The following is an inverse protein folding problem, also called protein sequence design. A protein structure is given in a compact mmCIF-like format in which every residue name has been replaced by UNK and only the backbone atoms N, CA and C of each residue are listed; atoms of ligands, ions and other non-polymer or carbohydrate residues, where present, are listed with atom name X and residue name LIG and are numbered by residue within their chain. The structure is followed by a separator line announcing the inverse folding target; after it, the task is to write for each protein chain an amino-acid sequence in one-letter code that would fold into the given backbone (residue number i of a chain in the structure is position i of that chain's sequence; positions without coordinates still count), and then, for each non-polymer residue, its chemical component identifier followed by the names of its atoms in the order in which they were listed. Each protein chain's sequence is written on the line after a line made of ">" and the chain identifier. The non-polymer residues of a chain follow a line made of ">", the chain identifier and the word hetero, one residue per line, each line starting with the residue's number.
data_IF_562841569112
#
_entry.id   IF_562841569112
#
_cell.length_a   1.000
_cell.length_b   1.000
_cell.length_c   1.000
_cell.angle_alpha   90.00
_cell.angle_beta   90.00
_cell.angle_gamma   90.00
#
_symmetry.space_group_name_H-M   'P 1'
#
loop_
_entity.id
_entity.type
_entity.pdbx_description
1 polymer ?
#
# COMPACT_ATOMS: atom_id res chain seq x y z
N UNK A 1 25.40 -29.39 -5.99
CA UNK A 1 25.24 -29.25 -4.49
C UNK A 1 23.29 -28.85 -5.19
N UNK A 2 22.86 -29.92 -4.19
CA UNK A 2 21.52 -29.92 -4.47
C UNK A 2 20.43 -28.86 -3.86
N UNK A 3 19.73 -28.36 -4.82
CA UNK A 3 18.92 -27.05 -4.11
C UNK A 3 17.70 -27.20 -3.25
N UNK A 4 17.95 -27.16 -2.32
CA UNK A 4 16.71 -27.68 -1.38
C UNK A 4 16.19 -26.56 -0.52
N UNK A 5 14.87 -26.35 -0.79
CA UNK A 5 13.91 -25.09 0.34
C UNK A 5 13.70 -25.96 1.64
N UNK A 6 14.05 -25.03 2.75
CA UNK A 6 13.74 -25.48 3.74
C UNK A 6 12.87 -24.78 4.92
N UNK A 7 11.66 -24.60 4.36
CA UNK A 7 11.07 -24.07 4.77
C UNK A 7 10.35 -24.15 6.69
N UNK A 8 10.51 -25.15 6.67
CA UNK A 8 10.21 -26.15 8.15
C UNK A 8 10.97 -25.34 9.22
N UNK A 9 12.18 -24.85 9.00
CA UNK A 9 12.70 -24.10 9.84
C UNK A 9 13.03 -22.48 9.30
N UNK A 10 11.77 -21.95 8.93
CA UNK A 10 11.34 -20.40 8.98
C UNK A 10 11.08 -20.04 10.27
N UNK A 11 11.50 -18.97 10.76
CA UNK A 11 11.22 -17.80 11.76
C UNK A 11 10.75 -16.67 11.22
N UNK A 12 9.80 -16.15 12.21
CA UNK A 12 9.51 -15.29 11.72
C UNK A 12 9.78 -13.71 12.58
N UNK A 13 10.76 -12.79 11.51
CA UNK A 13 11.10 -11.59 11.57
C UNK A 13 10.40 -10.52 12.07
N UNK A 14 9.11 -10.90 12.43
CA UNK A 14 8.08 -9.14 13.18
C UNK A 14 8.46 -9.28 14.62
N UNK A 15 8.48 -8.69 14.71
CA UNK A 15 8.10 -8.40 16.25
C UNK A 15 7.19 -8.51 17.26
N UNK A 16 7.43 -9.25 18.60
CA UNK A 16 6.04 -9.53 19.31
C UNK A 16 5.21 -8.63 18.94
N UNK A 17 6.05 -6.69 19.61
CA UNK A 17 4.76 -5.39 19.53
C UNK A 17 4.31 -5.73 18.61
N UNK A 18 4.83 -5.81 17.18
CA UNK A 18 4.34 -5.78 15.59
C UNK A 18 3.12 -6.34 15.45
N UNK A 19 3.33 -7.99 16.00
CA UNK A 19 2.01 -8.87 16.04
C UNK A 19 0.89 -8.57 17.22
N UNK A 20 1.23 -7.98 17.99
CA UNK A 20 -0.06 -7.63 19.10
C UNK A 20 -0.87 -6.19 18.37
N UNK A 21 -0.01 -5.35 18.00
CA UNK A 21 -0.56 -4.12 17.39
C UNK A 21 -1.41 -4.41 16.16
N UNK A 22 -0.95 -5.38 15.27
CA UNK A 22 -1.73 -5.61 14.07
C UNK A 22 -2.87 -6.36 14.52
N UNK A 23 -2.83 -7.50 15.46
CA UNK A 23 -4.30 -8.18 16.23
C UNK A 23 -4.61 -7.10 16.64
N UNK A 24 -4.50 -5.98 17.37
CA UNK A 24 -5.25 -4.99 17.85
C UNK A 24 -6.20 -4.63 16.64
N UNK A 25 -5.66 -3.85 15.47
CA UNK A 25 -5.90 -3.08 14.71
C UNK A 25 -7.18 -3.83 14.05
N UNK A 26 -6.54 -5.53 13.64
CA UNK A 26 -7.70 -6.40 12.53
C UNK A 26 -8.76 -6.53 13.48
N UNK A 27 -9.16 -6.05 14.63
CA UNK A 27 -10.81 -6.60 15.58
C UNK A 27 -10.97 -4.81 15.87
N UNK A 28 -9.91 -3.81 15.32
CA UNK A 28 -10.24 -2.50 16.25
C UNK A 28 -11.63 -1.53 14.84
N UNK A 29 -10.64 -2.29 13.19
CA UNK A 29 -10.79 -1.16 12.17
C UNK A 29 -11.74 -1.79 11.56
N UNK A 30 -12.32 -3.36 11.75
CA UNK A 30 -13.48 -3.54 11.47
C UNK A 30 -14.93 -3.08 12.31
N UNK A 31 -14.54 -3.04 13.65
CA UNK A 31 -15.45 -2.37 15.07
C UNK A 31 -16.01 -0.88 14.40
N UNK A 32 -14.57 -0.63 13.89
CA UNK A 32 -14.94 1.03 14.15
C UNK A 32 -15.68 1.27 12.70
N UNK A 33 -15.66 0.79 12.12
CA UNK A 33 -16.24 1.13 10.44
C UNK A 33 -17.44 0.28 10.07
N UNK A 34 -17.63 -0.52 10.67
CA UNK A 34 -18.63 -1.82 10.46
C UNK A 34 -20.27 -0.92 9.76
N UNK A 35 -20.54 0.19 10.77
CA UNK A 35 -22.11 0.42 10.46
C UNK A 35 -21.65 1.90 9.40
N UNK A 36 -20.56 2.63 9.33
CA UNK A 36 -20.43 3.24 8.07
C UNK A 36 -20.61 3.16 6.61
N UNK A 37 -21.24 4.36 6.21
CA UNK A 37 -21.05 3.91 4.36
C UNK A 37 -19.66 4.64 4.26
N UNK A 38 -19.17 3.58 2.72
CA UNK A 38 -18.17 3.43 2.37
C UNK A 38 -17.15 4.64 2.81
N UNK A 39 -17.79 5.92 2.10
CA UNK A 39 -17.22 7.17 2.11
C UNK A 39 -17.61 8.43 3.02
N UNK A 40 -18.12 8.00 4.54
CA UNK A 40 -18.75 9.16 5.37
C UNK A 40 -17.65 8.72 6.55
N UNK A 41 -18.10 9.51 7.37
CA UNK A 41 -17.05 9.76 9.12
C UNK A 41 -15.43 9.29 8.76
N UNK A 42 -15.22 10.05 7.80
CA UNK A 42 -13.36 10.56 7.29
C UNK A 42 -12.87 11.11 8.68
N UNK A 43 -13.22 11.99 9.55
CA UNK A 43 -12.45 12.87 10.71
C UNK A 43 -12.57 11.07 12.09
N UNK A 44 -13.33 10.51 11.68
CA UNK A 44 -13.69 9.31 12.96
C UNK A 44 -12.57 8.02 12.37
N UNK A 45 -12.76 7.87 11.22
CA UNK A 45 -11.87 6.62 10.57
C UNK A 45 -10.25 7.34 10.43
N UNK A 46 -10.23 8.86 10.28
CA UNK A 46 -8.52 9.14 10.47
C UNK A 46 -8.03 9.27 11.93
N UNK A 47 -9.20 9.21 13.18
CA UNK A 47 -8.87 9.76 14.30
C UNK A 47 -8.27 8.08 14.77
N UNK A 48 -8.66 6.93 14.70
CA UNK A 48 -8.53 5.62 14.29
C UNK A 48 -7.28 5.17 14.18
N UNK A 49 -6.95 5.56 12.90
CA UNK A 49 -5.61 5.82 12.18
C UNK A 49 -4.39 6.31 12.81
N UNK A 50 -4.36 7.30 13.13
CA UNK A 50 -3.97 8.05 13.84
C UNK A 50 -3.38 7.29 15.53
N UNK A 51 -4.35 7.11 15.62
CA UNK A 51 -4.26 6.35 17.66
C UNK A 51 -3.43 4.78 17.25
N UNK A 52 -3.60 4.39 16.02
CA UNK A 52 -2.63 3.02 15.77
C UNK A 52 -1.34 3.64 15.03
N UNK A 53 -1.02 4.83 15.32
CA UNK A 53 0.48 5.51 14.73
C UNK A 53 0.24 6.14 13.44
N UNK A 54 -0.47 5.85 12.79
CA UNK A 54 -0.78 6.17 11.08
C UNK A 54 -0.31 7.99 10.74
N UNK A 55 0.28 8.39 9.84
CA UNK A 55 0.43 10.08 9.67
C UNK A 55 -0.51 10.13 8.31
N UNK A 56 -1.49 10.58 9.23
CA UNK A 56 -2.90 10.98 8.06
C UNK A 56 -2.91 12.89 7.88
N UNK A 57 -3.03 13.03 6.92
CA UNK A 57 -3.74 14.17 6.90
C UNK A 57 -5.03 14.44 6.87
N UNK A 58 -4.99 15.89 7.50
CA UNK A 58 -6.27 16.52 7.41
C UNK A 58 -7.80 16.33 6.29
N UNK A 59 -6.96 16.38 5.60
CA UNK A 59 -8.10 16.58 4.05
C UNK A 59 -7.73 14.76 3.43
N UNK A 60 -7.01 14.09 3.84
CA UNK A 60 -6.74 12.50 3.36
C UNK A 60 -8.03 11.95 3.34
N UNK A 61 -8.75 10.86 2.10
CA UNK A 61 -9.32 10.23 2.45
C UNK A 61 -9.01 8.55 2.30
N UNK A 62 -9.66 7.92 3.33
CA UNK A 62 -9.62 6.38 3.73
C UNK A 62 -10.69 5.93 3.50
N UNK A 63 -11.25 4.76 2.57
CA UNK A 63 -12.25 3.87 3.33
C UNK A 63 -12.68 2.99 4.00
N UNK A 64 -14.04 2.44 4.35
CA UNK A 64 -13.86 1.70 5.44
C UNK A 64 -13.45 0.59 4.97
N UNK A 65 -13.75 0.12 3.37
CA UNK A 65 -13.39 -1.39 2.93
C UNK A 65 -12.16 -1.61 3.14
N UNK A 66 -11.47 -0.44 3.09
CA UNK A 66 -10.09 -0.50 3.11
C UNK A 66 -8.75 -0.83 4.19
N UNK A 67 -8.28 -1.72 3.51
CA UNK A 67 -7.51 -3.68 4.40
C UNK A 67 -5.51 -2.50 4.71
N UNK A 68 -5.52 -2.28 5.72
CA UNK A 68 -4.45 -1.80 6.32
C UNK A 68 -3.74 -2.51 7.34
N UNK A 69 -2.68 -2.83 6.88
CA UNK A 69 -1.98 -4.09 7.55
C UNK A 69 -1.36 -4.04 8.70
N UNK A 70 -0.52 -2.76 8.48
CA UNK A 70 -0.47 -1.63 10.18
C UNK A 70 -0.13 -0.36 9.87
N UNK A 71 -1.04 0.23 10.32
CA UNK A 71 -1.41 1.53 10.32
C UNK A 71 -0.21 2.22 10.78
N UNK A 72 1.05 2.34 11.44
CA UNK A 72 1.99 3.14 11.70
C UNK A 72 3.20 3.15 10.71
N UNK A 73 2.81 2.42 9.81
CA UNK A 73 3.38 2.34 8.64
C UNK A 73 3.02 2.61 7.15
N UNK A 74 1.76 3.71 7.63
CA UNK A 74 1.14 4.48 6.50
C UNK A 74 1.22 5.83 6.96
N UNK A 75 1.88 6.52 6.17
CA UNK A 75 1.64 8.11 5.62
C UNK A 75 0.49 8.58 4.34
N UNK A 76 -0.12 9.39 4.41
CA UNK A 76 -0.98 10.18 3.67
C UNK A 76 -0.98 11.54 4.12
N UNK A 77 -0.72 12.06 2.64
CA UNK A 77 -0.68 13.83 2.46
C UNK A 77 -1.96 14.55 2.34
N UNK A 78 -1.84 15.66 2.03
CA UNK A 78 -3.30 16.09 2.03
C UNK A 78 -3.68 16.09 0.60
N UNK A 79 -5.06 16.19 0.43
CA UNK A 79 -6.04 15.78 -0.51
C UNK A 79 -5.77 13.73 -1.11
N UNK A 80 -5.12 13.53 -0.50
CA UNK A 80 -4.70 11.69 -0.61
C UNK A 80 -5.93 10.97 -0.99
N UNK A 81 -6.03 9.74 -1.34
CA UNK A 81 -7.32 8.40 -1.00
C UNK A 81 -6.61 7.20 -1.42
N UNK A 82 -7.08 6.75 -0.40
CA UNK A 82 -7.37 4.97 -0.32
C UNK A 82 -8.48 4.79 -0.55
N UNK A 83 -8.85 4.07 -1.81
CA UNK A 83 -10.32 3.97 -2.31
C UNK A 83 -10.85 2.55 -1.64
N UNK A 84 -11.97 2.09 -1.89
CA UNK A 84 -12.72 1.16 -1.70
C UNK A 84 -11.66 -0.39 -1.92
N UNK A 85 -11.71 -1.15 -0.77
CA UNK A 85 -11.12 -2.69 -1.15
C UNK A 85 -9.49 -2.47 -1.52
N UNK A 86 -9.29 -1.45 -1.20
CA UNK A 86 -7.45 -1.34 -1.72
C UNK A 86 -6.85 -2.12 -0.50
N UNK A 87 -5.71 -3.38 -0.97
CA UNK A 87 -5.59 -3.77 0.05
C UNK A 87 -3.85 -3.27 -0.17
N UNK A 88 -3.69 -2.69 1.07
CA UNK A 88 -2.01 -2.00 1.84
C UNK A 88 -1.54 -2.84 2.90
N UNK A 89 -1.06 -4.10 1.75
CA UNK A 89 0.08 -5.02 2.77
C UNK A 89 1.39 -4.27 3.04
N UNK A 90 1.71 -3.42 4.36
CA UNK A 90 2.34 -2.09 4.61
C UNK A 90 3.26 -2.78 5.82
N UNK A 91 4.33 -3.92 5.78
CA UNK A 91 5.14 -4.21 6.21
C UNK A 91 6.37 -3.55 6.61
N UNK A 92 6.48 -2.66 5.40
CA UNK A 92 7.13 -1.74 4.90
C UNK A 92 6.22 -0.23 5.04
N UNK A 93 7.01 0.60 4.90
CA UNK A 93 6.39 2.12 4.98
C UNK A 93 5.74 1.86 3.45
N UNK A 94 4.00 2.55 3.18
CA UNK A 94 3.70 3.21 2.25
C UNK A 94 3.64 4.46 2.68
N UNK A 95 4.28 5.26 1.53
CA UNK A 95 3.92 6.75 1.67
C UNK A 95 3.04 7.23 0.64
N UNK A 96 1.86 8.40 0.34
CA UNK A 96 1.09 8.65 -0.55
C UNK A 96 1.36 9.95 -0.25
N UNK A 97 1.60 10.37 -1.81
CA UNK A 97 1.19 12.01 -1.57
C UNK A 97 0.09 12.72 -2.00
N UNK A 98 0.73 14.23 -2.02
CA UNK A 98 -0.59 14.45 -1.99
C UNK A 98 -1.27 14.54 -3.03
N UNK A 99 -2.69 15.14 -3.10
CA UNK A 99 -3.62 14.66 -4.29
C UNK A 99 -3.57 13.38 -4.97
N UNK A 100 -3.09 12.50 -4.31
CA UNK A 100 -2.76 11.10 -5.03
C UNK A 100 -3.80 10.33 -4.91
N UNK A 101 -4.15 9.60 -5.84
CA UNK A 101 -5.17 7.87 -5.61
C UNK A 101 -4.63 6.83 -5.78
N UNK A 102 -5.18 6.18 -4.77
CA UNK A 102 -5.06 4.71 -4.77
C UNK A 102 -6.15 4.24 -5.71
N UNK A 103 -6.64 3.33 -6.17
CA UNK A 103 -8.27 3.52 -6.62
C UNK A 103 -8.31 1.80 -6.23
N UNK A 104 -9.71 1.72 -5.79
CA UNK A 104 -10.41 0.46 -5.34
C UNK A 104 -9.41 -1.02 -5.95
N UNK A 105 -9.60 -1.49 -5.16
CA UNK A 105 -9.35 -3.33 -4.96
C UNK A 105 -7.38 -3.25 -5.74
N UNK A 106 -6.91 -1.71 -5.39
CA UNK A 106 -5.45 -1.53 -6.30
C UNK A 106 -4.88 -2.54 -4.80
N UNK A 107 -3.71 -3.43 -5.10
CA UNK A 107 -2.82 -3.77 -3.84
C UNK A 107 -1.66 -3.43 -3.86
N UNK A 108 -0.85 -2.85 -2.89
CA UNK A 108 0.51 -2.13 -2.55
C UNK A 108 1.40 -2.89 -1.72
N UNK A 109 2.17 -4.19 -2.42
CA UNK A 109 2.74 -4.63 -1.57
C UNK A 109 3.88 -4.47 -1.08
N UNK A 110 4.33 -4.22 0.08
CA UNK A 110 5.65 -3.87 0.45
C UNK A 110 6.43 -4.78 1.04
N UNK A 111 6.53 -6.42 0.60
CA UNK A 111 7.09 -7.63 1.11
C UNK A 111 6.77 -8.38 0.47
N UNK A 112 8.48 -9.44 0.36
CA UNK A 112 8.30 -10.58 -0.71
C UNK A 112 9.20 -11.46 0.47
N UNK A 113 9.52 -12.53 -0.45
CA UNK A 113 10.76 -13.46 0.13
C UNK A 113 11.78 -13.65 -0.56
N UNK A 114 12.83 -13.97 0.04
CA UNK A 114 14.18 -13.77 -0.69
C UNK A 114 13.81 -15.46 -0.97
N UNK A 115 14.12 -15.42 -2.51
CA UNK A 115 13.93 -16.92 -3.12
C UNK A 115 15.14 -17.55 -3.44
N UNK A 116 16.14 -16.69 -3.03
CA UNK A 116 17.40 -17.65 -2.98
C UNK A 116 17.91 -17.97 -1.57
N UNK A 117 17.36 -17.52 -0.68
CA UNK A 117 17.45 -18.30 0.57
C UNK A 117 16.50 -19.25 0.59
N UNK A 118 17.48 -20.40 1.67
CA UNK A 118 16.50 -21.89 1.75
C UNK A 118 15.36 -21.76 2.88
N UNK A 119 15.42 -20.85 3.39
CA UNK A 119 14.41 -20.18 4.47
C UNK A 119 13.31 -19.63 4.23
N UNK A 120 13.58 -19.30 3.15
CA UNK A 120 12.40 -18.33 2.22
C UNK A 120 12.31 -16.79 3.39
N UNK A 121 13.50 -15.91 3.97
CA UNK A 121 13.45 -15.16 4.98
C UNK A 121 12.59 -13.99 4.28
N UNK A 122 11.41 -13.72 4.91
CA UNK A 122 10.57 -12.19 4.63
C UNK A 122 11.72 -11.18 4.39
N UNK A 123 11.83 -10.21 3.38
CA UNK A 123 12.10 -8.85 3.29
C UNK A 123 11.05 -8.22 2.27
N UNK A 124 11.53 -6.73 3.09
CA UNK A 124 10.46 -5.71 2.98
C UNK A 124 11.41 -4.35 2.44
N UNK A 125 10.27 -3.71 1.67
CA UNK A 125 10.95 -2.31 1.17
C UNK A 125 9.72 -1.65 0.70
N UNK A 126 9.74 0.27 1.50
CA UNK A 126 9.04 0.66 1.03
C UNK A 126 8.60 0.92 0.03
N UNK A 127 6.97 1.48 -0.28
CA UNK A 127 6.52 1.87 -1.77
C UNK A 127 6.02 3.37 -1.48
N UNK A 128 7.33 4.49 -2.35
CA UNK A 128 6.12 5.44 -2.44
C UNK A 128 5.49 6.23 -3.39
N UNK A 129 4.32 6.54 -3.24
CA UNK A 129 3.87 7.10 -4.28
C UNK A 129 3.66 8.55 -4.25
N UNK A 130 4.15 9.76 -5.11
CA UNK A 130 4.63 10.51 -5.10
C UNK A 130 3.32 11.52 -5.04
N UNK A 131 3.55 12.90 -5.10
CA UNK A 131 2.65 13.64 -5.63
C UNK A 131 1.63 13.71 -6.43
N UNK A 132 0.69 13.62 -6.61
CA UNK A 132 -0.54 14.29 -7.73
C UNK A 132 -0.60 12.77 -8.82
N UNK A 133 -0.41 11.41 -8.17
CA UNK A 133 -0.03 9.96 -9.00
C UNK A 133 -1.42 9.53 -8.60
N UNK A 134 -1.66 8.74 -9.40
CA UNK A 134 -3.09 7.84 -9.74
C UNK A 134 -2.75 6.31 -10.22
N UNK A 135 -2.85 5.19 -9.14
CA UNK A 135 -2.96 4.45 -9.38
C UNK A 135 -3.83 3.44 -9.82
N UNK A 136 -4.39 2.87 -10.85
CA UNK A 136 -5.63 2.49 -11.53
C UNK A 136 -5.98 1.53 -10.56
N UNK A 137 -7.16 1.17 -10.80
CA UNK A 137 -8.04 -0.16 -9.79
C UNK A 137 -7.17 -1.38 -10.09
N UNK A 138 -7.35 -2.77 -9.04
CA UNK A 138 -6.85 -3.42 -9.02
C UNK A 138 -5.44 -3.49 -9.77
N UNK A 139 -4.61 -2.30 -9.46
CA UNK A 139 -3.31 -2.58 -10.11
C UNK A 139 -2.25 -3.02 -8.84
N UNK A 140 -0.95 -3.33 -9.40
CA UNK A 140 -0.20 -4.37 -7.99
C UNK A 140 0.67 -3.33 -8.14
N UNK A 141 1.66 -3.02 -6.78
CA UNK A 141 2.91 -1.97 -6.34
C UNK A 141 3.07 -2.82 -6.08
N UNK A 142 4.84 -3.37 -6.49
CA UNK A 142 5.38 -4.57 -5.72
C UNK A 142 6.46 -3.20 -4.60
N UNK A 143 7.42 -4.01 -3.58
CA UNK A 143 8.19 -3.41 -2.63
C UNK A 143 8.90 -2.73 -3.59
N UNK A 144 9.33 -1.88 -2.70
CA UNK A 144 10.74 -0.83 -2.80
C UNK A 144 10.45 -0.28 -4.90
N UNK A 145 8.79 0.06 -4.56
CA UNK A 145 8.85 0.79 -5.89
C UNK A 145 8.39 2.05 -5.82
N UNK A 146 8.90 3.43 -6.03
CA UNK A 146 8.65 4.63 -6.31
C UNK A 146 7.24 4.90 -7.84
N UNK A 147 6.51 5.39 -7.31
CA UNK A 147 5.96 5.86 -8.75
C UNK A 147 5.92 7.34 -8.55
N UNK A 148 6.39 8.12 -9.85
CA UNK A 148 6.60 9.50 -9.74
C UNK A 148 6.03 10.70 -9.77
N UNK A 149 6.17 11.76 -9.28
CA UNK A 149 4.86 12.73 -9.37
C UNK A 149 4.20 12.53 -10.77
N UNK A 150 2.70 12.96 -10.94
CA UNK A 150 1.55 12.78 -11.74
C UNK A 150 1.74 11.72 -12.38
N UNK A 151 2.30 10.27 -12.32
CA UNK A 151 2.52 9.22 -12.68
C UNK A 151 1.28 9.24 -12.89
N UNK A 152 0.43 7.51 -13.51
CA UNK A 152 -0.53 7.03 -13.79
C UNK A 152 0.12 5.21 -14.12
N UNK A 153 -0.45 5.00 -12.94
CA UNK A 153 -0.02 3.08 -13.09
C UNK A 153 -2.17 2.84 -13.40
N UNK A 154 -2.05 1.88 -15.35
CA UNK A 154 -3.15 1.55 -15.75
C UNK A 154 -4.07 0.75 -14.55
N UNK A 155 -5.00 0.72 -15.30
CA UNK A 155 -6.19 -0.21 -13.79
C UNK A 155 -5.10 -1.94 -14.34
N UNK A 156 -4.89 -2.83 -13.69
CA UNK A 156 -4.83 -4.24 -13.80
C UNK A 156 -2.93 -4.25 -13.54
N UNK A 157 -2.55 -3.47 -14.25
CA UNK A 157 -0.73 -3.07 -13.96
C UNK A 157 -0.57 -3.76 -13.33
N UNK A 158 0.55 -4.46 -13.21
CA UNK A 158 1.78 -4.92 -11.92
C UNK A 158 3.16 -4.21 -12.87
N UNK A 159 3.16 -3.11 -11.24
CA UNK A 159 4.50 -3.04 -11.24
C UNK A 159 5.16 -2.99 -10.28
N UNK A 160 6.24 -3.09 -10.89
CA UNK A 160 7.56 -3.88 -10.32
C UNK A 160 9.22 -2.83 -10.37
N UNK A 161 8.83 -1.81 -11.16
CA UNK A 161 10.42 -0.98 -11.17
C UNK A 161 9.36 0.86 -10.92
N UNK A 162 10.62 1.63 -10.81
CA UNK A 162 10.14 2.51 -10.35
C UNK A 162 9.42 3.50 -11.45
N UNK A 163 8.35 4.34 -11.49
CA UNK A 163 7.90 4.58 -12.62
C UNK A 163 8.28 6.30 -12.76
N UNK A 164 8.78 6.62 -13.59
CA UNK A 164 9.16 8.37 -14.17
C UNK A 164 7.94 9.37 -13.80
N UNK A 165 7.99 10.56 -13.38
CA UNK A 165 7.21 11.02 -13.15
C UNK A 165 6.49 11.37 -14.50
N UNK A 166 4.98 11.71 -14.68
CA UNK A 166 4.39 12.57 -15.40
C UNK A 166 4.22 11.43 -16.63
N UNK A 167 4.49 10.09 -16.28
CA UNK A 167 4.40 8.86 -17.31
C UNK A 167 3.19 7.72 -16.86
N UNK A 168 2.56 7.56 -18.12
CA UNK A 168 1.55 6.48 -18.06
C UNK A 168 2.19 5.01 -18.29
N UNK A 169 1.79 4.47 -17.52
CA UNK A 169 2.76 2.73 -17.58
C UNK A 169 1.48 1.53 -17.56
N UNK A 170 1.41 0.68 -17.93
CA UNK A 170 0.44 -0.19 -17.68
C UNK A 170 0.61 -1.59 -18.52
N UNK A 171 -0.31 -2.80 -18.40
CA UNK A 171 0.05 -4.29 -18.72
C UNK A 171 0.99 -4.98 -17.49
N UNK A 172 0.95 -5.89 -17.40
CA UNK A 172 1.90 -6.87 -16.89
C UNK A 172 3.28 -7.87 -17.45
N UNK A 173 4.69 -7.67 -17.16
CA UNK A 173 4.83 -6.46 -16.24
C UNK A 173 4.55 -5.17 -16.47
N UNK A 174 4.35 -3.75 -15.98
CA UNK A 174 3.89 -2.45 -16.65
C UNK A 174 5.17 -2.04 -17.34
N UNK A 175 4.62 -1.53 -18.45
CA UNK A 175 5.49 -0.70 -19.86
C UNK A 175 5.33 0.78 -19.69
N UNK A 176 6.12 1.57 -20.44
CA UNK A 176 5.73 2.88 -20.67
C UNK A 176 4.37 2.93 -22.04
N UNK A 177 3.38 3.19 -21.62
CA UNK A 177 2.71 3.56 -22.36
C UNK A 177 2.76 5.02 -23.46
N UNK A 178 2.70 5.97 -22.57
CA UNK A 178 2.54 7.57 -23.14
C UNK A 178 3.29 8.54 -21.49
N UNK A 179 4.07 9.08 -22.42
CA UNK A 179 4.00 10.73 -21.43
C UNK A 179 2.07 10.94 -21.09
N UNK A 180 2.11 11.85 -19.52
CA UNK A 180 0.61 12.65 -19.31
C UNK A 180 1.10 13.57 -19.54
N UNK A 181 -0.17 14.38 -20.23
CA UNK A 181 -0.15 16.00 -20.44
C UNK A 181 -1.34 15.95 -19.34
N UNK A 182 -1.58 16.91 -19.11
CA UNK A 182 -2.82 17.87 -18.08
C UNK A 182 -3.55 19.32 -19.44
N UNK A 183 -4.38 19.48 -19.55
CA UNK A 183 -4.93 20.34 -20.30
C UNK A 183 -5.46 21.29 -19.26
#
# INVERSE_FOLDING_TARGET
>A
MEQRVDIAHYHNVLSRKHQIIRLLWGIAWPMATWFLPRSMGMPWKRMWLRLFGARIAKTANVYASAKIYYPANLEMKEYSCLASDVDCYNVAPVIIGEQSTVSQGAYLCTASHDITDPLNHLITSPIVIEDQAWIGAKAFVGMGVTIGQGAVVGATASVYKNVESWTVVGGNPAKVIKKRVIN
#
